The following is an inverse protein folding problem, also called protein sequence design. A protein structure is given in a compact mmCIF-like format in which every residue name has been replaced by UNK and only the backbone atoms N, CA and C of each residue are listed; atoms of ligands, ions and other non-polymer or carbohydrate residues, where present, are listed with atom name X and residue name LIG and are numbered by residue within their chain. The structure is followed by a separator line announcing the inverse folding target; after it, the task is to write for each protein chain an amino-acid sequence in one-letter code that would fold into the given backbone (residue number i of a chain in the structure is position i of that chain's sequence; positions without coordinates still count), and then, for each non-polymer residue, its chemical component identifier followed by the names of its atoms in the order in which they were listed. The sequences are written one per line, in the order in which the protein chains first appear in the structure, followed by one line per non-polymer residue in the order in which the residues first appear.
data_IF_187807823410
#
_entry.id   IF_187807823410
#
_cell.length_a   1.000
_cell.length_b   1.000
_cell.length_c   1.000
_cell.angle_alpha   90.00
_cell.angle_beta   90.00
_cell.angle_gamma   90.00
#
_symmetry.space_group_name_H-M   'P 1'
#
loop_
_entity.id
_entity.type
_entity.pdbx_description
1 polymer ?
#
# COMPACT_ATOMS: atom_id res chain seq x y z
N UNK A 1 16.06 -2.09 -5.74
CA UNK A 1 16.12 -3.54 -6.48
C UNK A 1 17.26 -3.62 -7.15
N UNK A 2 17.71 -5.03 -7.89
CA UNK A 2 18.50 -6.14 -8.05
C UNK A 2 20.02 -5.25 -7.76
N UNK A 3 20.40 -4.63 -8.65
CA UNK A 3 22.13 -3.95 -8.66
C UNK A 3 22.18 -3.35 -7.31
N UNK A 4 21.58 -2.39 -7.07
CA UNK A 4 21.86 -2.13 -5.70
C UNK A 4 20.88 -2.43 -4.11
N UNK A 5 20.59 -3.43 -4.68
CA UNK A 5 19.53 -3.75 -3.25
C UNK A 5 18.52 -3.12 -2.71
N UNK A 6 18.51 -2.07 -2.81
CA UNK A 6 17.11 -1.15 -2.98
C UNK A 6 16.08 -1.66 -2.65
N UNK A 7 15.20 -2.22 -1.47
CA UNK A 7 14.11 -3.08 -0.59
C UNK A 7 12.45 -2.50 -1.36
N UNK A 8 12.48 -1.13 -1.52
CA UNK A 8 11.37 -0.67 -1.72
C UNK A 8 11.27 0.30 -2.86
N UNK A 9 10.62 0.25 -4.09
CA UNK A 9 10.72 1.30 -5.14
C UNK A 9 10.06 2.88 -5.35
N UNK A 10 9.43 2.77 -3.95
CA UNK A 10 8.49 4.11 -3.48
C UNK A 10 10.35 5.08 -2.90
N UNK A 11 11.31 4.65 -2.45
CA UNK A 11 12.57 5.20 -2.84
C UNK A 11 12.84 6.39 -3.47
N UNK A 12 12.78 5.96 -4.90
CA UNK A 12 13.46 6.56 -5.84
C UNK A 12 12.30 7.68 -5.98
N UNK A 13 11.35 8.07 -5.31
CA UNK A 13 10.44 9.05 -5.11
C UNK A 13 10.35 9.95 -3.72
N UNK A 14 11.14 9.39 -3.32
CA UNK A 14 11.40 10.39 -2.09
C UNK A 14 12.40 11.11 -1.93
N UNK A 15 12.23 12.28 -1.67
CA UNK A 15 13.49 13.65 -0.73
C UNK A 15 14.29 13.48 0.05
N UNK A 16 14.12 12.01 0.54
CA UNK A 16 15.15 11.42 1.72
C UNK A 16 16.65 11.66 1.49
N UNK A 17 17.43 12.72 2.04
CA UNK A 17 18.42 12.86 2.32
C UNK A 17 19.45 11.41 2.20
N UNK A 18 18.83 10.87 3.05
CA UNK A 18 19.62 9.52 3.60
C UNK A 18 19.78 8.57 2.57
N UNK A 19 18.19 8.63 1.45
CA UNK A 19 18.59 7.90 0.56
C UNK A 19 19.62 8.49 -0.71
N UNK A 20 18.98 9.60 -1.38
CA UNK A 20 19.97 10.46 -2.18
C UNK A 20 21.74 10.62 -2.13
N UNK A 21 21.92 10.65 -0.75
CA UNK A 21 23.61 10.65 -0.65
C UNK A 21 24.30 9.39 -0.59
N UNK A 22 23.31 8.34 -0.53
CA UNK A 22 24.04 7.40 -1.06
C UNK A 22 24.34 7.02 -2.59
N UNK A 23 23.98 7.94 -3.48
CA UNK A 23 24.03 7.61 -5.10
C UNK A 23 25.03 8.59 -5.48
N UNK A 24 26.12 8.34 -5.71
CA UNK A 24 27.29 9.52 -6.38
C UNK A 24 27.82 8.52 -7.65
N UNK A 25 28.51 9.37 -8.64
CA UNK A 25 29.44 8.66 -9.90
C UNK A 25 30.06 7.48 -9.31
N UNK A 26 30.71 7.84 -8.29
CA UNK A 26 31.35 6.92 -7.24
C UNK A 26 30.74 5.22 -6.92
N UNK A 27 30.18 5.87 -6.82
CA UNK A 27 29.37 4.58 -5.85
C UNK A 27 28.19 3.49 -6.96
N UNK A 28 28.46 4.46 -8.64
CA UNK A 28 27.86 3.51 -9.48
C UNK A 28 28.70 2.99 -10.04
N UNK A 29 30.35 3.83 -10.12
CA UNK A 29 31.14 2.78 -10.62
C UNK A 29 31.61 1.33 -9.93
N UNK A 30 31.68 0.81 -8.37
CA UNK A 30 32.23 0.14 -7.28
C UNK A 30 30.54 -0.44 -7.35
N UNK A 31 29.34 0.21 -7.99
CA UNK A 31 28.26 -0.71 -7.60
C UNK A 31 27.88 -0.87 -6.29
N UNK A 32 27.93 0.07 -5.50
CA UNK A 32 28.08 -0.31 -3.84
C UNK A 32 26.15 -0.02 -3.42
N UNK A 33 26.68 -0.99 -2.74
CA UNK A 33 25.02 -1.67 -2.10
C UNK A 33 24.18 -0.60 -1.31
N UNK A 34 22.83 -0.06 -1.37
CA UNK A 34 22.15 0.54 -1.15
C UNK A 34 22.52 0.19 0.72
N UNK A 35 22.68 0.94 1.43
CA UNK A 35 22.63 0.73 3.29
C UNK A 35 21.35 1.28 3.61
N UNK A 36 20.60 0.17 4.36
CA UNK A 36 19.04 0.40 4.18
C UNK A 36 19.01 1.27 6.04
N UNK A 37 18.37 2.24 5.90
CA UNK A 37 18.09 3.02 6.95
C UNK A 37 17.22 2.58 8.10
N UNK A 38 16.75 3.40 9.40
CA UNK A 38 15.72 2.55 10.14
C UNK A 38 14.24 3.07 9.52
N UNK A 39 13.44 2.15 9.47
CA UNK A 39 12.15 2.03 9.17
C UNK A 39 10.95 2.60 10.27
N UNK A 40 10.28 3.43 9.94
CA UNK A 40 9.04 4.06 10.45
C UNK A 40 8.16 2.49 10.89
N UNK A 41 7.67 2.70 11.73
CA UNK A 41 6.50 1.65 12.14
C UNK A 41 5.33 1.20 11.31
N UNK A 42 4.68 0.35 10.48
CA UNK A 42 3.63 0.24 9.90
C UNK A 42 2.45 0.06 10.70
N UNK A 43 1.29 0.82 10.31
CA UNK A 43 -0.20 0.49 10.17
C UNK A 43 -0.70 -0.24 9.42
N UNK A 44 -1.25 -1.59 10.08
CA UNK A 44 -2.24 -2.65 8.97
C UNK A 44 -3.87 -1.91 9.26
N UNK A 45 -4.44 -2.32 8.08
CA UNK A 45 -5.64 -2.17 8.01
C UNK A 45 -6.43 -2.92 7.61
N UNK A 46 -7.38 -3.78 7.88
CA UNK A 46 -7.82 -4.99 6.58
C UNK A 46 -9.35 -4.39 6.21
N UNK A 47 -9.71 -4.48 4.68
CA UNK A 47 -10.94 -4.13 4.45
C UNK A 47 -11.09 -5.40 3.76
N UNK A 48 -12.04 -5.85 4.18
CA UNK A 48 -13.47 -7.01 3.52
C UNK A 48 -14.70 -6.54 3.35
N UNK A 49 -15.06 -7.09 1.81
CA UNK A 49 -16.13 -6.97 1.32
C UNK A 49 -16.44 -7.63 0.36
N UNK A 50 -18.18 -7.69 0.05
CA UNK A 50 -18.34 -8.36 -0.91
C UNK A 50 -18.30 -7.84 -1.88
N UNK A 51 -18.18 -8.20 -3.32
CA UNK A 51 -18.20 -7.79 -4.34
C UNK A 51 -18.49 -8.22 -5.57
N UNK A 52 -19.18 -7.02 -6.25
CA UNK A 52 -19.75 -7.51 -7.44
C UNK A 52 -18.95 -8.35 -9.02
N UNK A 53 -19.69 -9.01 -9.59
CA UNK A 53 -19.41 -10.08 -10.43
C UNK A 53 -18.34 -9.32 -11.45
N UNK A 54 -18.19 -8.00 -11.63
CA UNK A 54 -17.46 -7.61 -12.13
C UNK A 54 -16.36 -6.58 -12.12
N UNK A 55 -15.87 -6.92 -10.63
CA UNK A 55 -15.19 -6.13 -9.93
C UNK A 55 -13.85 -6.55 -10.24
N UNK A 56 -12.89 -5.80 -10.74
CA UNK A 56 -11.57 -5.20 -10.87
C UNK A 56 -10.67 -5.16 -9.40
N UNK A 57 -9.71 -5.92 -9.10
CA UNK A 57 -9.24 -5.43 -7.93
C UNK A 57 -7.75 -4.52 -8.30
N UNK A 58 -7.50 -4.38 -9.35
CA UNK A 58 -6.87 -2.92 -10.01
C UNK A 58 -7.37 -1.54 -9.56
N UNK A 59 -8.63 -1.84 -9.64
CA UNK A 59 -9.50 -0.66 -9.28
C UNK A 59 -9.25 -0.11 -7.91
N UNK A 60 -9.73 -1.11 -7.06
CA UNK A 60 -9.08 -1.14 -5.43
C UNK A 60 -8.01 -1.11 -5.31
N UNK A 61 -6.96 -1.37 -5.95
CA UNK A 61 -5.69 -0.86 -5.67
C UNK A 61 -4.94 1.04 -6.26
N UNK A 62 -5.82 1.35 -7.21
CA UNK A 62 -5.75 2.77 -7.81
C UNK A 62 -6.60 3.70 -6.80
N UNK A 63 -7.67 3.38 -6.14
CA UNK A 63 -8.36 4.24 -5.63
C UNK A 63 -7.54 4.24 -3.77
N UNK A 64 -6.87 3.17 -3.32
CA UNK A 64 -6.13 2.83 -2.13
C UNK A 64 -4.78 4.01 -2.58
N UNK A 65 -4.37 4.13 -3.69
CA UNK A 65 -3.12 4.89 -3.82
C UNK A 65 -3.38 6.30 -4.40
N UNK A 66 -4.50 6.51 -4.82
CA UNK A 66 -5.01 8.29 -4.47
C UNK A 66 -5.48 8.51 -3.49
N UNK A 67 -5.95 7.81 -2.83
CA UNK A 67 -6.22 8.53 -1.05
C UNK A 67 -5.12 8.28 -0.36
N UNK A 68 -3.72 7.41 -0.37
CA UNK A 68 -3.28 6.85 0.32
C UNK A 68 -1.87 7.61 -0.17
N UNK A 69 -1.39 7.64 -1.64
CA UNK A 69 -0.12 8.24 -2.17
C UNK A 69 1.13 6.74 -1.81
N UNK A 70 2.67 7.69 -1.21
CA UNK A 70 3.64 6.87 -1.10
C UNK A 70 3.29 6.43 0.17
N UNK A 71 2.54 6.27 1.16
CA UNK A 71 2.05 5.82 2.46
C UNK A 71 1.63 4.73 2.48
N UNK A 72 0.98 4.29 1.49
CA UNK A 72 0.50 2.86 1.10
C UNK A 72 1.90 2.12 0.57
N UNK A 73 1.81 1.09 1.53
CA UNK A 73 3.37 0.57 1.12
C UNK A 73 2.97 -0.78 0.23
N UNK A 74 1.64 -1.36 0.96
CA UNK A 74 1.43 -2.73 -0.01
C UNK A 74 -0.19 -2.94 0.23
N UNK A 75 -0.56 -3.64 -0.78
CA UNK A 75 -2.53 -4.55 -0.79
C UNK A 75 -1.75 -5.48 -0.89
N UNK A 76 -1.91 -6.34 -0.03
CA UNK A 76 -2.32 -8.28 0.21
C UNK A 76 -3.59 -8.58 0.18
N UNK A 77 -3.94 -9.27 -1.15
CA UNK A 77 -5.34 -10.28 -0.85
C UNK A 77 -5.33 -11.03 0.21
N UNK A 78 -5.12 -11.38 1.49
CA UNK A 78 -5.83 -11.98 2.70
C UNK A 78 -6.40 -12.82 2.19
N UNK A 79 -7.37 -13.15 2.30
CA UNK A 79 -8.46 -14.10 2.01
C UNK A 79 -9.96 -13.59 0.89
N UNK A 80 -10.23 -14.92 0.51
CA UNK A 80 -11.18 -14.80 -0.84
C UNK A 80 -12.38 -16.09 -0.30
N UNK A 81 -13.52 -15.99 -0.15
CA UNK A 81 -14.31 -16.91 0.29
C UNK A 81 -15.43 -16.49 -0.65
N UNK A 82 -16.15 -17.55 -1.19
CA UNK A 82 -18.03 -17.51 -1.81
C UNK A 82 -18.57 -18.01 -0.81
N UNK A 83 -19.85 -17.32 -0.77
CA UNK A 83 -20.79 -18.02 0.31
C UNK A 83 -21.64 -19.15 -0.56
N UNK A 84 -22.00 -20.26 0.28
CA UNK A 84 -22.97 -20.85 -0.66
C UNK A 84 -24.26 -21.02 -0.67
N UNK A 85 -24.71 -20.29 -0.16
CA UNK A 85 -26.36 -20.09 -0.55
C UNK A 85 -26.64 -18.73 -1.31
N UNK A 86 -25.64 -17.96 -1.34
CA UNK A 86 -25.68 -16.49 -1.96
C UNK A 86 -25.10 -16.18 -3.20
N UNK A 87 -24.16 -16.95 -3.15
CA UNK A 87 -23.30 -17.05 -4.71
C UNK A 87 -22.67 -15.63 -4.33
N UNK A 88 -22.50 -15.05 -3.43
CA UNK A 88 -21.96 -13.64 -3.35
C UNK A 88 -20.40 -14.43 -3.06
N UNK A 89 -18.76 -13.55 -3.57
CA UNK A 89 -18.02 -13.28 -3.51
C UNK A 89 -17.70 -12.70 -2.63
N UNK A 90 -16.11 -12.66 -1.62
CA UNK A 90 -16.12 -11.96 -0.24
C UNK A 90 -14.79 -12.09 -0.98
N UNK A 91 -13.55 -10.84 -0.81
CA UNK A 91 -12.55 -10.62 -0.50
C UNK A 91 -11.93 -10.06 0.89
N UNK A 92 -11.21 -10.15 1.10
CA UNK A 92 -10.42 -9.85 2.15
C UNK A 92 -8.69 -8.93 2.38
N UNK A 93 -8.45 -7.60 1.94
CA UNK A 93 -7.43 -6.74 1.79
C UNK A 93 -6.87 -6.78 2.85
N UNK A 94 -5.38 -6.54 2.99
CA UNK A 94 -4.94 -5.95 3.94
C UNK A 94 -3.89 -4.22 3.23
N UNK A 95 -3.99 -3.40 3.98
CA UNK A 95 -3.52 -2.47 3.24
C UNK A 95 -2.25 -1.99 4.67
N UNK A 96 -1.11 -1.72 4.20
CA UNK A 96 0.11 -1.88 4.95
C UNK A 96 0.59 -0.34 4.64
N UNK A 97 0.11 0.65 6.07
CA UNK A 97 0.55 1.91 5.51
C UNK A 97 1.62 2.19 6.25
N UNK A 98 2.57 2.78 5.24
CA UNK A 98 3.87 3.26 6.32
C UNK A 98 4.72 4.18 5.31
N UNK A 99 4.79 5.65 6.23
CA UNK A 99 5.50 6.70 5.32
C UNK A 99 7.34 6.46 5.88
N UNK A 100 7.37 6.90 4.84
CA UNK A 100 9.29 6.84 4.51
C UNK A 100 9.78 8.04 5.20
N UNK A 101 9.48 8.84 5.56
CA UNK A 101 9.85 10.13 6.42
C UNK A 101 9.59 9.78 8.13
N UNK A 102 8.20 9.82 7.88
CA UNK A 102 7.90 9.76 9.71
C UNK A 102 6.97 8.71 10.34
N UNK A 103 7.13 8.39 11.31
CA UNK A 103 6.01 7.52 12.15
C UNK A 103 4.20 7.99 11.62
N UNK A 104 3.82 6.91 11.16
CA UNK A 104 2.36 7.23 10.76
C UNK A 104 1.35 6.93 12.04
N UNK A 105 0.05 7.86 12.36
CA UNK A 105 -0.41 7.74 13.97
C UNK A 105 -1.89 6.77 13.20
N UNK A 106 -2.87 6.38 14.12
CA UNK A 106 -3.56 5.43 14.12
C UNK A 106 -4.67 6.21 13.28
N UNK A 107 -4.66 7.72 13.78
CA UNK A 107 -5.80 8.65 13.80
C UNK A 107 -5.72 9.14 12.38
N UNK A 108 -4.59 9.15 11.86
CA UNK A 108 -4.40 9.93 10.76
C UNK A 108 -4.83 8.66 9.66
N UNK A 109 -4.20 7.14 9.94
CA UNK A 109 -4.43 6.80 9.02
C UNK A 109 -6.07 5.94 8.99
N UNK A 110 -6.85 6.06 10.04
CA UNK A 110 -8.21 5.45 9.99
C UNK A 110 -8.63 6.67 9.00
N UNK A 111 -8.60 7.70 9.11
CA UNK A 111 -9.17 9.19 8.46
C UNK A 111 -9.39 8.80 6.56
N UNK A 112 -7.81 8.18 6.15
CA UNK A 112 -7.66 8.04 5.09
C UNK A 112 -8.51 6.50 4.86
N UNK A 113 -8.36 5.49 5.72
CA UNK A 113 -8.70 4.73 5.26
C UNK A 113 -10.79 4.51 5.70
N UNK A 114 -11.01 5.35 6.24
CA UNK A 114 -12.42 5.84 6.04
C UNK A 114 -12.95 6.25 4.86
N UNK A 115 -12.15 7.44 4.12
CA UNK A 115 -12.55 7.50 2.71
C UNK A 115 -12.34 6.84 1.34
N UNK A 116 -11.03 6.13 1.51
CA UNK A 116 -11.17 4.69 0.98
C UNK A 116 -12.41 3.77 0.97
N UNK A 117 -12.80 3.29 2.07
CA UNK A 117 -14.01 2.61 2.49
C UNK A 117 -15.91 3.59 1.76
N UNK A 118 -15.65 4.94 2.07
CA UNK A 118 -16.97 5.51 1.23
C UNK A 118 -16.55 5.68 -0.18
N UNK A 119 -15.62 5.87 -1.02
CA UNK A 119 -15.31 5.64 -2.15
C UNK A 119 -16.12 4.29 -2.94
N UNK A 120 -15.11 3.42 -2.29
CA UNK A 120 -15.23 2.01 -2.37
C UNK A 120 -16.66 1.34 -2.53
N UNK A 121 -17.74 2.30 -1.25
CA UNK A 121 -19.14 1.84 -1.54
C UNK A 121 -19.98 2.96 -2.63
N UNK A 122 -19.34 3.83 -2.72
CA UNK A 122 -19.66 4.59 -3.66
C UNK A 122 -19.75 4.27 -5.69
N UNK A 123 -18.42 4.61 -5.49
CA UNK A 123 -18.19 4.36 -6.74
C UNK A 123 -17.76 2.33 -7.23
N UNK A 124 -17.41 1.32 -6.60
CA UNK A 124 -16.73 0.22 -6.56
C UNK A 124 -18.21 -0.25 -6.34
N UNK A 125 -19.59 -0.37 -5.68
CA UNK A 125 -21.08 -0.76 -5.63
C UNK A 125 -21.02 -1.52 -4.32
N UNK A 126 -19.28 -2.04 -3.55
CA UNK A 126 -19.12 -3.04 -3.17
C UNK A 126 -19.85 -3.10 -1.56
N UNK A 127 -20.25 -4.31 -0.79
CA UNK A 127 -20.75 -4.55 0.48
C UNK A 127 -20.24 -4.58 1.48
N UNK A 128 -19.35 -3.42 2.70
CA UNK A 128 -18.29 -3.85 3.43
C UNK A 128 -18.51 -4.90 4.09
N UNK A 129 -18.01 -5.76 4.86
CA UNK A 129 -18.56 -7.27 5.46
C UNK A 129 -17.73 -6.83 7.12
#
# INVERSE_FOLDING_TARGET
MVLFGIPDIRLFWSDDERFSSQFSPKSFAEKTRFKPFSKYPPVLKDISMWIPADFVDNDLFEMIRDEGGDQVEKVDLMDEFTHPKTGKTSKMFRVTWRDMSRTLTNEEVNAKHEKVLGRLVEELQVELR
#
